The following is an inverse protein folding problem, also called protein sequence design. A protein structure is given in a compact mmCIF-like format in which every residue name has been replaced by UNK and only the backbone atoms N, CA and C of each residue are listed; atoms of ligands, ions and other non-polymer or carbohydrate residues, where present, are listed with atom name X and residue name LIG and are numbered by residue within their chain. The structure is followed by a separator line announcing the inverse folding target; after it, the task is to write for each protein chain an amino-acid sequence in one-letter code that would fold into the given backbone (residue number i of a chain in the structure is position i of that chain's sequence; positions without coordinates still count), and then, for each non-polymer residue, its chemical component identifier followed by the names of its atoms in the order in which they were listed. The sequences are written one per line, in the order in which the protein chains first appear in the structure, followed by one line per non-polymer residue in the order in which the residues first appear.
data_IF_489281828808
#
_entry.id   IF_489281828808
#
_cell.length_a   1.000
_cell.length_b   1.000
_cell.length_c   1.000
_cell.angle_alpha   90.00
_cell.angle_beta   90.00
_cell.angle_gamma   90.00
#
_symmetry.space_group_name_H-M   'P 1'
#
loop_
_entity.id
_entity.type
_entity.pdbx_description
1 polymer ?
#
# COMPACT_ATOMS: atom_id res chain seq x y z
N UNK A 1 -11.30 4.51 3.45
CA UNK A 1 -9.76 4.36 3.08
C UNK A 1 -9.78 3.18 3.75
N UNK A 2 -8.99 2.06 3.13
CA UNK A 2 -8.98 0.71 4.09
C UNK A 2 -7.58 0.68 4.28
N UNK A 3 -7.55 -0.16 5.49
CA UNK A 3 -5.99 0.31 6.25
C UNK A 3 -5.86 -1.37 6.28
N UNK A 4 -4.92 -2.24 5.34
CA UNK A 4 -4.67 -3.46 5.86
C UNK A 4 -3.33 -3.53 6.83
N UNK A 5 -3.45 -4.23 8.05
CA UNK A 5 -2.66 -4.63 9.30
C UNK A 5 -2.11 -5.95 9.06
N UNK A 6 -0.81 -5.87 8.49
CA UNK A 6 0.07 -7.11 9.19
C UNK A 6 0.00 -6.84 10.38
N UNK A 7 0.85 -8.22 11.20
CA UNK A 7 0.34 -8.81 12.62
C UNK A 7 1.67 -7.94 13.40
N UNK A 8 1.83 -6.67 12.61
CA UNK A 8 2.81 -5.62 13.80
C UNK A 8 1.74 -4.33 13.99
N UNK A 9 0.70 -4.07 13.52
CA UNK A 9 -0.37 -3.21 13.92
C UNK A 9 -1.00 -3.15 15.10
N UNK A 10 -1.27 -4.79 15.51
CA UNK A 10 -2.66 -5.43 16.24
C UNK A 10 -2.32 -4.34 17.68
N UNK A 11 -1.81 -3.49 17.97
CA UNK A 11 -1.50 -2.84 19.17
C UNK A 11 -2.67 -2.22 19.80
N UNK A 12 -2.95 -2.51 21.23
CA UNK A 12 -4.22 -1.53 21.83
C UNK A 12 -4.54 -0.49 21.44
N UNK A 13 -3.19 0.63 20.92
CA UNK A 13 -3.46 1.69 20.56
C UNK A 13 -4.15 1.72 19.24
N UNK A 14 -3.90 1.00 18.35
CA UNK A 14 -4.30 0.97 17.26
C UNK A 14 -6.24 0.42 17.22
N UNK A 15 -6.36 -0.18 17.82
CA UNK A 15 -7.55 -0.51 18.40
C UNK A 15 -8.61 0.37 19.15
N UNK A 16 -8.13 1.26 19.72
CA UNK A 16 -9.02 2.59 20.33
C UNK A 16 -8.75 3.21 19.16
N UNK A 17 -7.68 3.54 18.25
CA UNK A 17 -7.86 4.54 17.43
C UNK A 17 -9.26 4.03 16.14
N UNK A 18 -9.44 2.63 16.01
CA UNK A 18 -9.95 2.17 15.01
C UNK A 18 -11.58 2.63 15.69
N UNK A 19 -11.82 2.02 16.61
CA UNK A 19 -12.96 2.23 17.67
C UNK A 19 -13.24 3.58 17.80
N UNK A 20 -12.82 4.70 17.76
CA UNK A 20 -13.14 6.08 17.89
C UNK A 20 -13.55 6.92 15.92
N UNK A 21 -13.21 5.79 15.28
CA UNK A 21 -13.21 6.04 13.95
C UNK A 21 -14.05 5.33 13.73
N UNK A 22 -15.04 4.25 13.91
CA UNK A 22 -15.52 2.84 13.15
C UNK A 22 -16.38 3.26 12.11
N UNK A 23 -17.04 4.82 12.03
CA UNK A 23 -18.08 5.10 10.63
C UNK A 23 -17.06 5.74 9.97
N UNK A 24 -15.48 5.62 9.99
CA UNK A 24 -15.35 5.97 8.56
C UNK A 24 -14.22 4.80 8.53
N UNK A 25 -13.60 3.86 8.98
CA UNK A 25 -12.84 3.36 8.81
C UNK A 25 -12.88 1.95 8.89
N UNK A 26 -12.84 1.02 7.77
CA UNK A 26 -13.01 -0.38 8.35
C UNK A 26 -11.24 -1.26 8.47
N UNK A 27 -11.58 -1.36 9.53
CA UNK A 27 -10.64 -2.77 9.76
C UNK A 27 -10.42 -3.83 8.98
N UNK A 28 -9.69 -4.43 8.16
CA UNK A 28 -9.57 -5.91 7.51
C UNK A 28 -8.82 -7.14 7.54
N UNK A 29 -8.33 -7.79 8.90
CA UNK A 29 -7.81 -8.76 9.00
C UNK A 29 -7.10 -9.84 8.00
N UNK A 30 -6.01 -9.65 7.38
CA UNK A 30 -5.66 -10.31 6.79
C UNK A 30 -4.64 -11.72 7.47
N UNK A 31 -4.87 -12.96 6.58
CA UNK A 31 -4.31 -14.09 7.35
C UNK A 31 -2.66 -13.78 7.44
N UNK A 32 -1.88 -14.69 8.42
CA UNK A 32 -0.69 -13.95 8.58
C UNK A 32 0.36 -14.69 7.25
N UNK A 33 1.21 -14.14 6.65
CA UNK A 33 1.57 -14.89 5.21
C UNK A 33 0.92 -14.46 4.17
N UNK A 34 0.03 -13.95 3.68
CA UNK A 34 -0.42 -14.34 2.56
C UNK A 34 -0.27 -13.35 2.06
N UNK A 35 0.89 -12.67 1.01
CA UNK A 35 1.34 -11.61 0.21
C UNK A 35 0.21 -11.06 -1.03
N UNK A 36 0.11 -11.96 -1.18
CA UNK A 36 -0.92 -12.06 -3.00
C UNK A 36 -2.37 -11.18 -2.62
N UNK A 37 -2.59 -11.53 -1.33
CA UNK A 37 -3.76 -10.69 -0.83
C UNK A 37 -3.56 -9.15 -0.24
N UNK A 38 -2.22 -8.71 -0.73
CA UNK A 38 -2.37 -7.09 -0.08
C UNK A 38 -1.76 -6.31 -1.56
N UNK A 39 -2.73 -5.42 -1.45
CA UNK A 39 -2.62 -4.46 -2.34
C UNK A 39 -1.19 -3.58 -2.43
N UNK A 40 -0.93 -3.44 -1.58
CA UNK A 40 0.25 -2.70 -1.13
C UNK A 40 1.65 -3.89 -1.70
N UNK A 41 1.50 -4.99 -1.97
CA UNK A 41 2.41 -5.40 -2.69
C UNK A 41 2.67 -5.54 -4.22
N UNK A 42 1.64 -5.15 -4.91
CA UNK A 42 1.44 -4.80 -6.37
C UNK A 42 1.76 -3.66 -6.84
N UNK A 43 1.63 -2.52 -5.22
CA UNK A 43 2.21 -0.72 -5.22
C UNK A 43 3.83 -1.18 -5.14
N UNK A 44 4.46 -2.35 -4.48
CA UNK A 44 5.48 -2.16 -4.03
C UNK A 44 6.10 -3.02 -5.20
N UNK A 45 5.65 -3.92 -5.80
CA UNK A 45 6.81 -4.59 -6.81
C UNK A 45 6.82 -3.21 -7.72
N UNK A 46 5.56 -2.51 -8.35
CA UNK A 46 5.20 -0.95 -8.83
C UNK A 46 6.54 -0.27 -9.12
N UNK A 47 6.72 0.20 -7.37
CA UNK A 47 7.72 1.25 -7.37
C UNK A 47 9.16 0.50 -7.08
N UNK A 48 9.06 -0.81 -6.98
CA UNK A 48 10.87 -1.47 -7.22
C UNK A 48 10.80 -1.83 -8.45
N UNK A 49 9.87 -1.82 -9.63
CA UNK A 49 10.89 -1.98 -10.87
C UNK A 49 10.43 -0.72 -11.45
N UNK A 50 9.81 0.53 -11.65
CA UNK A 50 9.59 1.51 -12.06
C UNK A 50 10.44 2.31 -11.19
N UNK A 51 10.36 2.72 -10.20
CA UNK A 51 11.03 4.12 -9.65
C UNK A 51 12.25 3.59 -9.24
N UNK A 52 13.12 2.08 -8.97
CA UNK A 52 14.54 2.27 -8.71
C UNK A 52 15.08 0.79 -10.09
N UNK A 53 14.14 0.81 -11.10
CA UNK A 53 14.76 -0.27 -12.33
C UNK A 53 15.46 0.65 -13.25
N UNK A 54 15.18 1.87 -13.61
CA UNK A 54 15.79 3.28 -14.01
C UNK A 54 17.31 3.70 -14.03
N UNK A 55 18.02 3.50 -12.32
CA UNK A 55 18.73 3.76 -12.04
C UNK A 55 19.05 3.50 -10.75
N UNK A 56 20.34 2.97 -10.13
CA UNK A 56 20.20 2.94 -8.29
C UNK A 56 20.59 3.96 -7.82
N UNK A 57 19.63 4.33 -6.87
CA UNK A 57 20.10 5.49 -6.13
C UNK A 57 21.07 5.75 -5.61
N UNK A 58 22.36 6.32 -5.65
CA UNK A 58 23.62 6.28 -4.94
C UNK A 58 23.40 7.13 -3.40
N UNK A 59 22.58 7.41 -3.06
CA UNK A 59 21.86 8.18 -1.74
C UNK A 59 20.47 7.64 -1.41
N UNK A 60 20.00 7.95 -0.05
CA UNK A 60 18.95 7.75 0.27
C UNK A 60 18.52 8.80 0.01
N UNK A 61 18.64 10.25 -0.12
CA UNK A 61 17.86 11.25 -0.91
C UNK A 61 17.60 10.85 -2.11
N UNK A 62 18.49 10.71 -2.86
CA UNK A 62 18.10 10.48 -4.59
C UNK A 62 16.68 8.99 -4.02
N UNK A 63 16.85 8.15 -3.62
CA UNK A 63 16.14 7.09 -3.09
C UNK A 63 14.23 7.69 -2.76
N UNK A 64 14.43 8.70 -2.11
CA UNK A 64 13.20 8.74 -1.56
C UNK A 64 12.26 10.12 -2.86
N UNK A 65 13.30 10.75 -3.10
CA UNK A 65 13.18 11.86 -4.09
C UNK A 65 12.49 10.61 -6.17
N UNK A 66 13.06 9.84 -6.06
CA UNK A 66 12.26 8.78 -6.79
C UNK A 66 11.36 8.63 -7.20
N UNK A 67 10.94 7.85 -5.60
CA UNK A 67 9.71 6.86 -4.82
C UNK A 67 8.88 8.45 -4.75
N UNK A 68 8.75 9.93 -4.03
CA UNK A 68 7.96 10.66 -4.53
C UNK A 68 7.17 11.26 -5.88
N UNK A 69 8.27 11.16 -6.43
CA UNK A 69 8.38 11.64 -8.13
C UNK A 69 7.12 10.05 -8.57
N UNK A 70 7.47 9.36 -8.30
CA UNK A 70 6.71 8.35 -9.28
C UNK A 70 5.22 7.61 -8.27
N UNK A 71 5.06 8.00 -7.41
CA UNK A 71 3.94 7.78 -6.45
C UNK A 71 2.96 9.51 -6.55
N UNK A 72 3.55 10.61 -7.29
CA UNK A 72 3.01 11.66 -7.62
C UNK A 72 2.48 11.58 -9.07
N UNK A 73 3.45 10.94 -9.90
CA UNK A 73 2.51 10.60 -11.34
C UNK A 73 1.79 9.56 -11.52
N UNK A 74 1.74 8.36 -10.46
CA UNK A 74 0.48 7.19 -10.10
C UNK A 74 -0.82 8.11 -9.66
N UNK A 75 -0.62 8.73 -8.54
CA UNK A 75 -1.60 9.64 -7.97
C UNK A 75 -2.83 10.89 -9.23
N UNK A 76 -1.63 10.83 -10.17
CA UNK A 76 -2.43 11.71 -11.66
C UNK A 76 -3.15 10.15 -12.51
N UNK A 77 -2.85 9.24 -12.25
CA UNK A 77 -3.43 7.91 -13.25
C UNK A 77 -4.32 7.23 -12.20
N UNK A 78 -5.38 7.36 -12.19
CA UNK A 78 -6.25 6.48 -11.29
C UNK A 78 -6.75 5.62 -12.05
N UNK A 79 -6.25 5.05 -13.33
CA UNK A 79 -6.65 3.98 -13.61
C UNK A 79 -5.93 2.85 -13.46
N UNK A 80 -4.63 3.15 -13.55
CA UNK A 80 -3.20 2.22 -12.68
C UNK A 80 -3.97 2.21 -11.28
N UNK A 81 -3.84 3.12 -10.45
CA UNK A 81 -4.17 2.64 -9.09
C UNK A 81 -5.81 1.95 -8.67
N UNK A 82 -6.41 1.52 -10.02
CA UNK A 82 -7.56 0.96 -10.01
C UNK A 82 -7.44 -0.09 -10.52
N UNK A 83 -6.63 -0.12 -11.26
CA UNK A 83 -6.16 -1.68 -11.89
C UNK A 83 -5.56 -2.94 -10.50
N UNK A 84 -4.77 -1.58 -9.84
CA UNK A 84 -4.42 -2.07 -8.64
C UNK A 84 -5.17 -3.24 -7.35
N UNK A 85 -6.48 -2.84 -7.35
CA UNK A 85 -7.45 -3.64 -6.95
C UNK A 85 -8.33 -4.41 -7.32
N UNK A 86 -7.89 -4.51 -8.87
CA UNK A 86 -8.53 -5.64 -9.78
C UNK A 86 -8.13 -6.81 -9.86
N UNK A 87 -7.36 -7.43 -9.21
CA UNK A 87 -6.33 -8.21 -9.22
C UNK A 87 -7.75 -9.42 -8.05
N UNK A 88 -7.77 -10.74 -8.44
CA UNK A 88 -8.46 -11.51 -8.04
C UNK A 88 -8.32 -11.42 -6.34
N UNK A 89 -7.00 -11.41 -5.80
CA UNK A 89 -7.16 -11.88 -4.84
C UNK A 89 -6.95 -10.61 -3.78
N UNK A 90 -7.52 -9.18 -4.06
CA UNK A 90 -7.38 -8.04 -3.13
C UNK A 90 -8.88 -7.08 -4.11
N UNK A 91 -9.95 -8.02 -4.09
CA UNK A 91 -11.18 -7.18 -4.53
C UNK A 91 -11.74 -6.66 -3.15
N UNK A 92 -11.62 -7.37 -2.32
CA UNK A 92 -11.97 -6.68 -0.51
C UNK A 92 -11.54 -5.82 -0.44
N UNK A 93 -10.42 -4.86 -0.86
CA UNK A 93 -10.24 -3.49 -0.54
C UNK A 93 -10.51 -2.43 -1.19
N UNK A 94 -11.28 -2.55 -2.49
CA UNK A 94 -11.89 -1.85 -3.62
C UNK A 94 -12.89 -0.83 -3.25
#
# INVERSE_FOLDING_TARGET
MTASLHTTASGPSVGQFVAENAERLRLIWLPGYCPELNPDELLNQDVKTDAMGKGRPTSKAEMIDSVRRHLHRLQKQPHVIRNLFQEKHVCYAA
#
